data_IF_169079022573
#
_entry.id   IF_169079022573
#
_cell.length_a   1.000
_cell.length_b   1.000
_cell.length_c   1.000
_cell.angle_alpha   90.00
_cell.angle_beta   90.00
_cell.angle_gamma   90.00
#
_symmetry.space_group_name_H-M   'P 1'
#
loop_
_entity.id
_entity.type
_entity.pdbx_description
1 polymer ?
#
# COMPACT_ATOMS: atom_id res chain seq x y z
N UNK A 1 5.93 -25.64 -7.81
CA UNK A 1 6.52 -26.89 -7.61
C UNK A 1 5.79 -28.26 -7.31
N UNK A 2 6.18 -29.69 -6.78
CA UNK A 2 5.42 -30.33 -6.79
C UNK A 2 5.20 -30.37 -5.04
N UNK A 3 6.46 -29.56 -4.38
CA UNK A 3 6.38 -29.30 -3.33
C UNK A 3 4.85 -28.14 -2.72
N UNK A 4 5.07 -27.09 -3.48
CA UNK A 4 3.79 -26.03 -3.19
C UNK A 4 2.66 -26.89 -3.70
N UNK A 5 2.18 -27.74 -4.63
CA UNK A 5 1.09 -28.42 -4.46
C UNK A 5 1.28 -29.36 -3.74
N UNK A 6 2.07 -29.82 -3.00
CA UNK A 6 1.34 -30.90 -1.52
C UNK A 6 0.50 -29.94 -0.75
N UNK A 7 0.85 -29.05 -0.64
CA UNK A 7 0.24 -27.64 0.20
C UNK A 7 -1.57 -27.08 -0.08
N UNK A 8 -1.51 -27.60 -1.23
CA UNK A 8 -2.92 -27.20 -1.99
C UNK A 8 -4.10 -28.07 -0.89
N UNK A 9 -4.11 -29.26 -0.94
CA UNK A 9 -5.31 -29.75 -0.03
C UNK A 9 -5.40 -29.14 1.74
N UNK A 10 -4.39 -29.49 2.23
CA UNK A 10 -4.49 -29.12 3.49
C UNK A 10 -4.40 -27.38 3.90
N UNK A 11 -4.21 -26.58 3.09
CA UNK A 11 -4.57 -25.54 3.37
C UNK A 11 -6.28 -24.73 2.51
N UNK A 12 -6.81 -25.49 1.66
CA UNK A 12 -7.61 -25.92 1.94
C UNK A 12 -8.95 -26.01 2.73
N UNK A 13 -8.63 -26.98 3.36
CA UNK A 13 -9.42 -27.58 4.33
C UNK A 13 -9.21 -26.78 5.53
N UNK A 14 -8.29 -26.00 5.80
CA UNK A 14 -7.76 -25.03 6.79
C UNK A 14 -8.77 -23.91 6.65
N UNK A 15 -8.70 -22.89 5.65
CA UNK A 15 -9.32 -22.41 4.78
C UNK A 15 -11.10 -22.69 5.07
N UNK A 16 -11.49 -24.12 4.83
CA UNK A 16 -13.44 -24.31 5.08
C UNK A 16 -13.14 -24.00 6.40
N UNK A 17 -12.61 -24.80 7.05
CA UNK A 17 -12.63 -24.68 8.40
C UNK A 17 -12.66 -23.41 9.40
N UNK A 18 -11.82 -22.26 8.78
CA UNK A 18 -12.04 -20.96 9.21
C UNK A 18 -12.78 -20.19 8.88
N UNK A 19 -13.56 -20.62 7.01
CA UNK A 19 -14.99 -20.44 6.84
C UNK A 19 -16.46 -20.55 7.40
N UNK A 20 -16.24 -21.68 8.24
CA UNK A 20 -16.98 -22.27 8.96
C UNK A 20 -17.50 -21.72 10.33
N UNK A 21 -16.11 -21.45 11.22
CA UNK A 21 -15.80 -20.85 12.48
C UNK A 21 -16.02 -19.42 11.58
N UNK A 22 -16.67 -18.73 11.08
CA UNK A 22 -16.89 -17.55 10.64
C UNK A 22 -15.84 -16.54 11.21
N UNK A 23 -14.73 -16.76 11.44
CA UNK A 23 -13.86 -15.72 12.11
C UNK A 23 -13.71 -14.73 11.29
N UNK A 24 -13.98 -13.92 12.29
CA UNK A 24 -14.03 -11.51 11.98
C UNK A 24 -13.02 -11.22 12.56
N UNK A 25 -12.58 -10.03 11.82
CA UNK A 25 -11.37 -9.20 12.34
C UNK A 25 -11.28 -9.37 13.92
N UNK A 26 -9.73 -9.33 14.62
CA UNK A 26 -9.74 -9.16 16.19
C UNK A 26 -10.38 -10.46 16.83
N UNK A 27 -10.82 -11.43 16.40
CA UNK A 27 -11.05 -12.75 16.87
C UNK A 27 -10.01 -12.89 17.54
N UNK A 28 -10.34 -13.73 18.96
CA UNK A 28 -9.17 -14.69 19.90
C UNK A 28 -9.86 -15.70 18.99
N UNK A 29 -8.86 -16.46 18.72
CA UNK A 29 -8.75 -17.99 18.03
C UNK A 29 -7.72 -18.59 19.08
N UNK A 30 -8.27 -20.06 19.90
CA UNK A 30 -6.92 -21.21 20.36
C UNK A 30 -7.83 -22.34 19.19
N UNK A 31 -6.04 -22.22 18.91
CA UNK A 31 -5.71 -24.04 18.61
C UNK A 31 -5.00 -24.98 18.95
N UNK A 32 -5.89 -26.06 19.03
CA UNK A 32 -5.32 -27.14 19.93
C UNK A 32 -4.17 -28.11 19.03
N UNK A 33 -3.11 -28.14 18.91
CA UNK A 33 -1.80 -28.96 18.34
C UNK A 33 -1.20 -27.82 17.43
N UNK A 34 0.46 -27.77 17.70
CA UNK A 34 0.98 -27.52 17.07
C UNK A 34 1.64 -27.89 15.46
N UNK A 35 0.98 -28.98 15.19
CA UNK A 35 0.97 -30.30 14.17
C UNK A 35 1.23 -29.48 13.27
N UNK A 36 1.14 -29.98 11.87
CA UNK A 36 1.10 -29.97 10.48
C UNK A 36 0.13 -28.45 10.14
N UNK A 37 -1.31 -28.97 10.31
CA UNK A 37 -2.42 -28.37 10.17
C UNK A 37 -3.06 -27.12 11.12
N UNK A 38 -2.27 -27.52 12.26
CA UNK A 38 -2.30 -26.02 13.07
C UNK A 38 -1.34 -25.11 13.32
N UNK A 39 -0.08 -25.44 12.37
CA UNK A 39 0.77 -24.58 11.99
C UNK A 39 -0.01 -23.90 11.13
N UNK A 40 -0.77 -24.36 9.53
CA UNK A 40 -1.21 -23.89 8.81
C UNK A 40 -2.63 -23.09 9.07
N UNK A 41 -3.23 -23.42 10.54
CA UNK A 41 -4.23 -22.65 10.64
C UNK A 41 -3.73 -21.33 11.47
N UNK A 42 -2.63 -21.17 12.62
CA UNK A 42 -1.87 -20.34 12.75
C UNK A 42 -1.64 -18.96 11.93
N UNK A 43 -1.29 -19.26 10.47
CA UNK A 43 -0.86 -18.72 9.56
C UNK A 43 -1.95 -18.00 9.16
N UNK A 44 -3.08 -19.01 8.27
CA UNK A 44 -3.97 -18.50 7.99
C UNK A 44 -4.88 -17.72 8.59
N UNK A 45 -5.39 -17.61 10.30
CA UNK A 45 -6.10 -17.36 10.75
C UNK A 45 -5.12 -16.02 11.32
N UNK A 46 -4.00 -15.65 11.52
CA UNK A 46 -2.95 -14.16 11.35
C UNK A 46 -3.51 -13.62 10.16
N UNK A 47 -3.45 -13.95 8.70
CA UNK A 47 -3.73 -13.51 7.15
C UNK A 47 -4.99 -12.83 7.37
N UNK A 48 -5.84 -13.98 8.36
CA UNK A 48 -7.68 -13.41 8.30
C UNK A 48 -7.59 -12.08 9.59
N UNK A 49 -6.65 -12.12 9.62
CA UNK A 49 -6.46 -10.77 11.17
C UNK A 49 -7.37 -11.29 12.14
N UNK A 50 -7.19 -12.36 13.06
CA UNK A 50 -7.49 -12.40 14.25
C UNK A 50 -6.58 -11.83 15.38
N UNK A 51 -6.90 -11.68 16.23
CA UNK A 51 -6.27 -10.30 17.03
C UNK A 51 -5.36 -10.94 18.13
N UNK A 52 -6.06 -12.11 18.47
CA UNK A 52 -5.21 -12.66 19.88
C UNK A 52 -5.03 -14.66 19.05
N UNK A 53 -4.15 -14.95 18.55
CA UNK A 53 -3.55 -16.64 18.76
C UNK A 53 -3.00 -17.45 19.99
N UNK A 54 -3.90 -18.39 20.24
CA UNK A 54 -3.05 -18.65 21.35
C UNK A 54 -2.95 -20.11 21.16
N UNK A 55 -1.78 -21.22 21.02
CA UNK A 55 -1.94 -22.28 20.44
C UNK A 55 -1.13 -23.03 21.64
N UNK A 56 -2.14 -24.45 21.68
CA UNK A 56 -1.22 -24.85 22.85
C UNK A 56 -1.26 -26.72 21.91
N UNK A 57 0.21 -26.82 22.65
CA UNK A 57 0.49 -28.46 22.53
C UNK A 57 0.93 -29.27 23.46
N UNK A 58 1.50 -30.62 23.76
CA UNK A 58 2.19 -31.12 24.55
C UNK A 58 3.42 -31.56 24.33
N UNK A 59 3.92 -30.74 23.05
CA UNK A 59 5.92 -30.89 22.91
C UNK A 59 5.97 -29.51 22.71
N UNK A 60 6.80 -29.30 23.49
CA UNK A 60 7.82 -27.95 23.67
C UNK A 60 8.49 -27.66 22.30
N UNK A 61 8.94 -28.84 21.28
CA UNK A 61 9.15 -28.26 20.36
C UNK A 61 8.26 -27.85 19.04
N UNK A 62 7.31 -28.45 19.09
CA UNK A 62 6.07 -27.83 17.88
C UNK A 62 5.37 -26.49 18.48
N UNK A 63 5.74 -26.34 19.80
CA UNK A 63 5.03 -24.92 20.39
C UNK A 63 6.72 -23.90 19.56
N UNK A 64 7.56 -24.27 19.96
CA UNK A 64 8.94 -23.83 19.61
C UNK A 64 8.84 -23.17 18.02
N UNK A 65 8.06 -24.35 17.17
CA UNK A 65 8.01 -23.86 15.79
C UNK A 65 6.99 -23.21 15.62
N UNK A 66 5.68 -23.13 16.03
CA UNK A 66 4.70 -22.20 16.15
C UNK A 66 5.04 -20.83 16.94
N UNK A 67 5.87 -20.58 17.75
CA UNK A 67 6.57 -19.16 18.04
C UNK A 67 7.67 -18.51 16.97
N UNK A 68 8.43 -19.45 15.86
CA UNK A 68 9.01 -18.97 15.00
C UNK A 68 8.48 -18.83 14.06
N UNK A 69 7.86 -19.66 13.80
CA UNK A 69 6.25 -19.00 12.65
C UNK A 69 5.42 -18.09 12.81
N UNK A 70 5.52 -17.34 14.16
CA UNK A 70 4.92 -16.05 14.67
C UNK A 70 6.34 -14.44 14.67
N UNK A 71 7.39 -15.35 14.54
CA UNK A 71 7.92 -13.72 14.44
C UNK A 71 8.41 -12.71 13.87
N UNK A 72 7.08 -12.56 13.25
CA UNK A 72 6.56 -10.93 13.09
C UNK A 72 5.36 -10.36 13.62
N UNK A 73 5.82 -10.39 15.26
CA UNK A 73 4.64 -9.05 15.84
C UNK A 73 4.24 -8.31 15.21
N UNK A 74 3.19 -7.53 15.21
CA UNK A 74 2.66 -6.47 15.35
C UNK A 74 2.53 -5.87 16.87
N UNK A 75 3.59 -5.57 17.39
CA UNK A 75 3.77 -5.24 19.02
C UNK A 75 3.03 -3.64 18.55
N UNK A 76 2.15 -3.10 19.87
CA UNK A 76 1.21 -2.22 20.50
C UNK A 76 1.64 -1.17 19.78
N UNK A 77 3.07 -0.69 19.32
CA UNK A 77 3.92 0.59 19.18
C UNK A 77 3.61 0.25 17.28
N UNK A 78 3.86 -0.67 16.90
CA UNK A 78 3.53 -0.89 15.50
C UNK A 78 1.87 -0.73 15.45
N UNK A 79 1.14 -0.88 16.14
CA UNK A 79 -0.06 -1.07 15.88
C UNK A 79 -1.05 0.42 15.98
N UNK A 80 -0.40 1.43 16.62
CA UNK A 80 -0.35 2.78 16.81
C UNK A 80 0.68 3.18 15.63
N UNK A 81 1.44 2.86 15.76
CA UNK A 81 2.38 3.74 13.94
C UNK A 81 1.27 3.20 12.57
N UNK A 82 0.80 2.01 12.27
CA UNK A 82 -0.07 2.10 11.57
C UNK A 82 -1.22 2.76 11.36
N UNK A 83 -2.06 2.92 12.77
CA UNK A 83 -2.80 3.62 12.56
C UNK A 83 -2.68 5.18 12.54
N UNK A 84 -1.56 6.19 12.93
CA UNK A 84 -1.08 6.84 12.84
C UNK A 84 -1.02 7.25 11.60
N UNK A 85 -1.05 6.57 10.56
CA UNK A 85 -0.42 6.59 9.03
C UNK A 85 -1.90 6.52 8.32
N UNK A 86 -2.70 6.02 9.04
CA UNK A 86 -4.48 5.60 8.05
C UNK A 86 -5.04 6.51 8.95
N UNK A 87 -4.84 7.36 9.99
CA UNK A 87 -5.28 8.88 10.84
C UNK A 87 -4.69 10.16 9.31
N UNK A 88 -3.47 9.64 9.18
CA UNK A 88 -3.23 10.54 8.38
C UNK A 88 -3.72 10.55 6.90
N UNK A 89 -3.97 9.74 6.50
CA UNK A 89 -4.65 9.59 4.90
C UNK A 89 -6.05 10.01 4.90
N UNK A 90 -6.49 9.61 6.17
CA UNK A 90 -8.50 9.88 6.40
C UNK A 90 -8.34 11.39 6.56
N UNK A 91 -7.46 11.79 7.24
CA UNK A 91 -7.92 13.77 7.88
C UNK A 91 -7.28 14.08 6.55
N UNK A 92 -6.18 14.19 5.43
CA UNK A 92 -6.04 14.92 4.69
C UNK A 92 -7.49 14.53 3.38
N UNK A 93 -8.15 13.23 2.88
CA UNK A 93 -9.06 12.96 2.22
C UNK A 93 -10.36 13.61 3.09
N UNK A 94 -10.85 13.20 4.28
CA UNK A 94 -11.97 14.44 4.71
C UNK A 94 -11.56 15.90 4.23
N UNK A 95 -10.82 16.39 4.60
CA UNK A 95 -10.19 18.05 4.22
C UNK A 95 -10.77 18.28 2.94
N UNK A 96 -10.33 17.41 2.04
CA UNK A 96 -10.45 17.33 0.54
C UNK A 96 -12.22 17.31 0.50
N UNK A 97 -12.96 16.29 0.89
CA UNK A 97 -14.48 16.26 1.27
C UNK A 97 -14.57 17.45 1.37
N UNK A 98 -14.85 18.56 2.64
CA UNK A 98 -15.08 19.63 2.78
C UNK A 98 -14.59 20.39 2.36
N UNK A 99 -13.77 20.55 1.61
CA UNK A 99 -13.67 21.82 0.78
C UNK A 99 -13.94 21.78 -0.41
N UNK A 100 -14.67 20.42 -1.03
CA UNK A 100 -15.56 20.58 -2.07
C UNK A 100 -16.37 20.41 -1.78
N UNK A 101 -17.41 19.76 -0.35
CA UNK A 101 -18.77 20.51 0.34
C UNK A 101 -19.12 21.52 0.14
N UNK A 102 -17.93 22.61 0.79
CA UNK A 102 -18.36 23.58 1.43
C UNK A 102 -17.89 24.58 0.33
N UNK A 103 -18.07 24.60 -1.04
CA UNK A 103 -17.62 25.21 -2.31
C UNK A 103 -16.42 26.00 -1.85
N UNK A 104 -14.93 25.31 -1.71
CA UNK A 104 -13.95 25.55 -1.37
C UNK A 104 -13.79 26.46 -0.28
N UNK A 105 -14.23 25.81 0.82
CA UNK A 105 -14.07 26.43 2.17
C UNK A 105 -13.31 25.35 3.08
N UNK A 106 -12.29 25.59 4.01
CA UNK A 106 -12.10 25.13 4.75
C UNK A 106 -11.37 25.21 6.17
N UNK A 107 -12.56 25.42 7.54
CA UNK A 107 -12.57 26.39 8.29
C UNK A 107 -12.04 28.01 7.95
N UNK A 108 -11.56 29.08 8.29
CA UNK A 108 -11.66 30.52 7.50
C UNK A 108 -11.18 30.90 6.20
N UNK A 109 -10.57 29.53 5.55
CA UNK A 109 -9.46 29.27 4.64
C UNK A 109 -11.36 29.37 3.38
N UNK A 110 -10.66 29.95 2.10
CA UNK A 110 -11.47 29.88 0.97
C UNK A 110 -10.40 29.72 -0.13
N UNK A 111 -10.48 28.52 -1.12
CA UNK A 111 -9.64 27.62 -2.56
C UNK A 111 -10.72 27.22 -3.02
N UNK A 112 -10.86 27.91 -4.11
CA UNK A 112 -11.75 26.73 -5.13
C UNK A 112 -10.65 25.92 -5.42
N UNK A 113 -11.02 24.61 -4.85
CA UNK A 113 -10.81 23.34 -5.68
C UNK A 113 -11.13 23.25 -6.96
N UNK A 114 -10.18 22.85 -8.10
CA UNK A 114 -10.51 22.37 -9.55
C UNK A 114 -9.95 21.11 -9.38
N UNK A 115 -11.03 19.80 -10.63
CA UNK A 115 -10.66 18.90 -10.40
C UNK A 115 -11.46 17.62 -9.94
N UNK A 116 -10.89 16.49 -10.23
CA UNK A 116 -11.91 15.17 -10.01
C UNK A 116 -11.45 15.32 -8.65
N UNK A 117 -12.26 14.80 -7.80
CA UNK A 117 -11.98 13.79 -6.31
C UNK A 117 -12.16 12.93 -6.16
N UNK A 118 -11.14 12.16 -5.87
CA UNK A 118 -11.24 10.56 -6.10
C UNK A 118 -10.25 10.19 -4.61
N UNK A 119 -11.03 9.95 -3.49
CA UNK A 119 -10.93 9.93 -2.38
C UNK A 119 -10.65 8.13 -1.92
N UNK A 120 -9.63 7.39 -1.09
CA UNK A 120 -9.84 5.92 -1.32
C UNK A 120 -9.99 6.07 0.72
N UNK A 121 -11.36 6.76 1.24
CA UNK A 121 -12.07 6.78 1.77
C UNK A 121 -12.01 5.00 2.47
N UNK A 122 -12.15 4.89 3.56
CA UNK A 122 -12.54 3.20 3.87
C UNK A 122 -11.52 2.14 3.33
N UNK A 123 -10.13 2.90 2.50
CA UNK A 123 -8.96 1.75 1.81
C UNK A 123 -7.62 1.98 2.61
N UNK A 124 -7.74 2.63 3.89
CA UNK A 124 -6.19 3.26 4.35
C UNK A 124 -5.59 2.58 4.41
N UNK A 125 -6.32 1.25 5.17
CA UNK A 125 -5.12 0.06 5.18
C UNK A 125 -4.82 -0.28 4.60
N UNK A 126 -4.93 -0.88 3.54
CA UNK A 126 -4.78 -1.30 2.04
C UNK A 126 -3.34 -0.33 1.81
N UNK A 127 -2.88 0.92 1.69
CA UNK A 127 -1.91 1.61 1.40
C UNK A 127 -0.90 1.00 2.30
N UNK A 128 -1.50 1.60 3.85
CA UNK A 128 -0.47 1.75 4.95
C UNK A 128 -0.02 0.27 4.92
N UNK A 129 -0.69 -1.07 4.78
CA UNK A 129 -0.64 -2.25 5.05
C UNK A 129 0.57 -2.79 4.47
N UNK A 130 0.21 -2.48 3.22
CA UNK A 130 0.90 -2.74 2.10
C UNK A 130 2.39 -2.33 2.01
N UNK A 131 2.52 -1.07 2.12
CA UNK A 131 3.36 -0.35 2.26
C UNK A 131 4.50 -0.42 3.55
N UNK A 132 4.17 -0.75 4.71
CA UNK A 132 4.75 -1.09 5.76
C UNK A 132 5.80 -2.25 5.53
N UNK A 133 4.75 -3.21 4.47
CA UNK A 133 5.88 -4.26 5.07
C UNK A 133 7.10 -4.51 3.20
N UNK A 134 7.18 -3.70 3.12
CA UNK A 134 8.44 -3.32 1.64
C UNK A 134 8.99 -2.21 2.02
N UNK A 135 9.96 -2.69 1.42
CA UNK A 135 11.72 -1.82 1.74
C UNK A 135 11.29 -0.14 1.34
N UNK A 136 11.88 0.65 2.41
CA UNK A 136 11.71 2.00 1.51
C UNK A 136 12.24 2.40 0.14
N UNK A 137 13.21 1.36 -0.31
CA UNK A 137 13.76 1.70 -1.58
C UNK A 137 13.06 1.19 -2.47
N UNK A 138 11.71 0.47 -2.22
CA UNK A 138 11.01 -0.45 -3.48
C UNK A 138 10.50 0.77 -4.24
N UNK A 139 9.90 0.00 -5.25
CA UNK A 139 9.21 1.03 -5.67
C UNK A 139 7.40 1.22 -5.63
N UNK A 140 6.74 2.32 -5.77
CA UNK A 140 5.17 1.97 -6.22
C UNK A 140 4.86 2.27 -7.21
N UNK A 141 3.49 1.94 -7.21
CA UNK A 141 2.77 2.74 -8.54
C UNK A 141 1.60 2.59 -7.95
N UNK A 142 0.92 3.48 -8.33
CA UNK A 142 -0.41 4.05 -7.71
C UNK A 142 -1.80 3.94 -9.25
N UNK A 143 -2.92 4.54 -8.78
CA UNK A 143 -4.17 4.88 -9.59
C UNK A 143 -4.66 6.17 -9.11
N UNK A 144 -5.48 6.44 -9.49
CA UNK A 144 -6.66 7.50 -9.51
C UNK A 144 -7.00 8.10 -8.01
N UNK A 145 -7.03 6.83 -7.11
CA UNK A 145 -7.57 7.14 -5.69
C UNK A 145 -6.25 6.88 -4.87
N UNK A 146 -4.92 7.47 -5.40
CA UNK A 146 -3.22 7.34 -4.62
C UNK A 146 -3.06 7.96 -3.63
N UNK A 147 -4.13 8.51 -3.46
CA UNK A 147 -3.70 9.91 -1.96
C UNK A 147 -3.37 8.83 -0.92
N UNK A 148 -3.69 8.01 -0.41
CA UNK A 148 -3.20 6.70 0.36
C UNK A 148 -1.86 6.28 0.54
N UNK A 149 -1.57 5.82 -1.17
CA UNK A 149 -0.37 5.30 -1.36
C UNK A 149 0.69 6.21 -1.79
N UNK A 150 0.85 7.36 -1.54
CA UNK A 150 1.61 8.72 -2.14
C UNK A 150 2.01 8.99 -0.10
N UNK A 151 0.82 9.19 0.43
CA UNK A 151 1.35 9.63 1.65
C UNK A 151 1.36 8.39 2.58
N UNK A 152 1.25 6.77 2.69
CA UNK A 152 2.01 6.11 3.11
C UNK A 152 3.33 5.83 2.99
N UNK A 153 3.74 5.62 1.78
CA UNK A 153 5.26 6.08 1.06
C UNK A 153 5.68 6.42 1.89
N UNK A 154 5.69 7.87 1.39
CA UNK A 154 6.20 9.32 2.22
C UNK A 154 6.47 8.97 3.34
N UNK A 155 5.62 8.51 4.53
CA UNK A 155 5.40 8.45 5.93
C UNK A 155 6.52 7.38 5.89
N UNK A 156 6.24 6.45 5.60
CA UNK A 156 7.38 4.75 5.87
C UNK A 156 8.34 5.05 5.54
N UNK A 157 8.86 5.76 4.43
CA UNK A 157 10.28 6.02 4.12
C UNK A 157 10.90 7.31 5.30
N UNK A 158 10.17 8.28 5.40
CA UNK A 158 10.66 9.67 6.55
C UNK A 158 11.10 8.98 8.00
N UNK A 159 10.48 7.54 8.04
CA UNK A 159 10.18 7.23 9.80
C UNK A 159 11.98 6.47 9.55
N UNK A 160 11.77 6.18 8.51
CA UNK A 160 13.78 5.36 8.06
C UNK A 160 14.39 6.17 8.02
N UNK A 161 14.68 7.24 7.41
CA UNK A 161 15.48 8.26 7.55
C UNK A 161 16.05 8.25 8.77
N UNK A 162 17.75 8.63 8.57
CA UNK A 162 18.78 8.75 9.43
C UNK A 162 18.36 10.25 9.73
N UNK A 163 19.22 10.74 10.78
CA UNK A 163 19.20 12.43 11.31
C UNK A 163 20.01 12.82 10.47
N UNK A 164 20.79 12.70 9.82
CA UNK A 164 21.14 13.85 8.82
C UNK A 164 20.43 13.63 7.24
N UNK A 165 19.71 12.67 6.93
CA UNK A 165 18.92 12.72 6.14
C UNK A 165 17.56 13.19 6.14
N UNK A 166 16.78 13.26 7.70
CA UNK A 166 15.74 14.03 7.68
C UNK A 166 16.06 15.98 8.14
N UNK A 167 17.56 15.79 8.46
CA UNK A 167 18.08 17.63 8.55
C UNK A 167 17.90 17.79 6.94
N UNK A 168 18.07 17.52 6.41
CA UNK A 168 18.62 18.10 5.01
C UNK A 168 17.21 17.78 4.16
N UNK A 169 16.35 16.85 4.18
CA UNK A 169 15.34 16.41 3.75
C UNK A 169 14.33 18.26 4.16
N UNK A 170 14.51 18.06 5.42
CA UNK A 170 13.86 19.85 5.89
C UNK A 170 14.46 21.03 5.60
N UNK A 171 15.29 20.83 5.35
CA UNK A 171 16.41 22.33 5.25
C UNK A 171 16.81 22.72 4.24
N UNK A 172 16.25 21.27 2.87
CA UNK A 172 16.38 21.69 1.37
C UNK A 172 16.18 22.48 0.62
N UNK A 173 14.64 23.01 1.00
CA UNK A 173 14.17 24.05 0.27
C UNK A 173 14.04 25.40 0.97
N UNK A 174 14.55 25.94 1.63
CA UNK A 174 14.85 27.25 2.62
C UNK A 174 13.42 27.90 2.86
N UNK A 175 13.50 28.63 1.76
CA UNK A 175 11.88 29.36 1.73
C UNK A 175 10.62 28.91 2.22
N UNK A 176 10.71 27.51 1.49
CA UNK A 176 9.78 26.37 2.83
C UNK A 176 9.58 26.29 4.00
N UNK A 177 11.18 25.86 4.60
CA UNK A 177 10.93 25.84 6.20
C UNK A 177 11.42 26.92 6.78
N UNK A 178 11.47 28.14 6.50
CA UNK A 178 11.40 29.66 6.72
C UNK A 178 9.69 29.62 6.90
N UNK A 179 8.69 29.65 5.96
CA UNK A 179 7.30 29.58 5.49
C UNK A 179 6.85 28.49 7.11
N UNK A 180 7.41 27.47 7.35
CA UNK A 180 6.68 25.99 8.03
C UNK A 180 7.42 26.18 9.35
N UNK A 181 8.44 28.08 9.73
CA UNK A 181 9.25 27.37 11.00
C UNK A 181 10.11 26.43 11.46
N UNK A 182 10.58 25.47 10.85
CA UNK A 182 11.07 24.66 10.75
C UNK A 182 12.40 24.71 11.71
N UNK A 183 12.70 24.30 12.64
CA UNK A 183 13.80 24.22 13.42
C UNK A 183 14.48 22.90 13.92
N UNK A 184 15.68 22.77 13.38
CA UNK A 184 16.31 21.66 13.22
C UNK A 184 17.12 20.92 14.37
N UNK A 185 18.18 22.49 15.06
CA UNK A 185 19.00 22.22 15.52
C UNK A 185 18.50 21.57 16.90
N UNK A 186 19.31 20.85 17.89
CA UNK A 186 19.00 20.24 19.48
C UNK A 186 17.61 19.44 19.20
N UNK A 187 16.77 18.84 18.01
CA UNK A 187 16.02 17.98 18.11
C UNK A 187 16.57 16.53 18.50
N UNK A 188 15.82 15.97 19.19
CA UNK A 188 15.82 14.50 18.92
C UNK A 188 15.00 14.10 17.51
N UNK A 189 15.64 12.48 17.46
CA UNK A 189 15.07 11.67 16.36
C UNK A 189 13.54 11.69 15.75
N UNK A 190 12.74 11.65 16.89
CA UNK A 190 11.40 11.69 17.25
C UNK A 190 10.84 12.89 16.52
N UNK A 191 11.24 14.11 17.02
CA UNK A 191 10.82 15.51 16.84
C UNK A 191 11.15 15.66 15.14
N UNK A 192 12.60 15.10 14.50
CA UNK A 192 12.77 15.55 13.60
C UNK A 192 11.78 14.85 12.66
N UNK A 193 11.92 13.80 12.56
CA UNK A 193 10.52 12.77 12.03
C UNK A 193 9.09 13.64 11.97
N UNK A 194 8.53 14.13 13.27
CA UNK A 194 7.64 14.89 12.62
C UNK A 194 7.65 16.08 12.18
N UNK A 195 8.80 17.11 12.00
CA UNK A 195 9.08 17.86 11.17
C UNK A 195 8.73 17.61 9.87
N UNK A 196 9.68 16.08 9.58
CA UNK A 196 9.90 16.10 8.06
C UNK A 196 8.40 15.21 7.65
N UNK A 197 7.45 14.47 8.52
CA UNK A 197 6.10 14.50 8.16
C UNK A 197 5.12 15.63 7.84
N UNK A 198 5.50 17.14 9.13
CA UNK A 198 4.71 18.40 9.01
C UNK A 198 4.41 18.44 7.30
N UNK A 199 6.13 18.15 6.64
CA UNK A 199 6.97 18.72 5.59
C UNK A 199 5.90 18.05 4.73
N UNK A 200 5.95 16.58 4.95
CA UNK A 200 5.34 15.39 3.74
C UNK A 200 4.15 16.18 3.47
N UNK A 201 3.21 16.52 4.35
CA UNK A 201 1.74 16.20 4.81
C UNK A 201 1.53 17.86 3.94
N UNK A 202 2.71 19.19 4.09
CA UNK A 202 2.55 20.11 3.46
C UNK A 202 2.73 20.30 1.66
N UNK A 203 3.27 19.44 1.43
CA UNK A 203 3.57 19.05 -0.11
C UNK A 203 2.60 18.21 -0.59
N UNK A 204 2.15 17.38 -0.05
CA UNK A 204 1.08 16.55 -0.11
C UNK A 204 -0.36 17.52 -0.73
N UNK A 205 -0.26 18.73 0.35
CA UNK A 205 -2.13 19.27 0.73
C UNK A 205 -1.74 21.12 -0.84
N UNK A 206 -0.05 21.02 -1.01
CA UNK A 206 0.27 21.97 -2.14
C UNK A 206 -0.14 21.60 -3.30
N UNK A 207 0.42 20.37 -3.67
CA UNK A 207 0.09 19.56 -4.45
C UNK A 207 -1.62 19.59 -4.90
N UNK A 208 -2.35 19.32 -4.29
CA UNK A 208 -3.57 19.54 -3.95
C UNK A 208 -4.40 20.71 -4.62
N UNK A 209 -3.89 22.06 -4.01
CA UNK A 209 -3.72 23.09 -4.06
C UNK A 209 -2.87 23.81 -5.72
N UNK A 210 -2.29 22.82 -6.41
CA UNK A 210 -2.00 23.22 -7.51
C UNK A 210 -0.67 24.51 -7.60
N UNK A 211 -0.08 24.12 -6.13
CA UNK A 211 0.43 25.07 -5.92
C UNK A 211 2.21 24.49 -6.11
N UNK A 212 3.39 25.46 -6.20
CA UNK A 212 4.43 25.28 -6.72
C UNK A 212 5.11 24.55 -6.00
N UNK A 213 5.32 24.74 -4.59
CA UNK A 213 5.80 23.83 -3.26
C UNK A 213 5.14 22.15 -3.47
N UNK A 214 4.45 21.88 -4.17
CA UNK A 214 3.99 20.11 -4.31
C UNK A 214 4.71 19.67 -4.89
N UNK A 215 4.66 17.93 -4.79
CA UNK A 215 5.42 17.18 -5.23
C UNK A 215 6.15 17.39 -6.80
N UNK A 216 4.88 17.69 -7.34
CA UNK A 216 4.67 17.72 -8.67
C UNK A 216 4.73 19.54 -9.25
N UNK A 217 4.90 20.03 -8.37
CA UNK A 217 4.71 21.73 -8.59
C UNK A 217 3.11 22.06 -8.66
N UNK A 218 2.17 21.25 -8.23
CA UNK A 218 1.02 21.45 -8.73
C UNK A 218 0.43 21.01 -10.18
N UNK A 219 1.44 19.52 -10.66
CA UNK A 219 0.55 20.02 -11.77
C UNK A 219 0.36 18.38 -12.09
N UNK A 220 0.04 17.42 -11.03
CA UNK A 220 -0.70 15.97 -10.34
C UNK A 220 -2.25 16.57 -10.01
N UNK A 221 -2.15 17.77 -9.26
CA UNK A 221 -3.09 18.67 -8.89
C UNK A 221 -4.04 17.84 -7.79
N UNK A 222 -5.41 17.65 -8.43
CA UNK A 222 -6.41 16.73 -7.50
C UNK A 222 -6.29 15.06 -7.06
N UNK A 223 -5.43 14.56 -8.29
CA UNK A 223 -5.53 13.43 -8.04
C UNK A 223 -3.78 12.70 -7.98
N UNK A 224 -2.96 13.35 -8.96
CA UNK A 224 -1.61 12.59 -9.46
C UNK A 224 -0.68 13.41 -8.31
N UNK A 225 -0.58 12.84 -6.86
CA UNK A 225 0.52 12.63 -6.58
C UNK A 225 1.42 11.61 -6.82
N UNK A 226 3.11 12.56 -7.31
CA UNK A 226 4.07 11.46 -7.35
C UNK A 226 5.19 11.96 -6.70
N UNK A 227 6.52 11.00 -5.67
CA UNK A 227 7.56 11.33 -5.53
C UNK A 227 8.52 10.43 -6.19
N UNK A 228 9.01 11.01 -7.24
CA UNK A 228 9.81 10.14 -7.59
C UNK A 228 10.89 9.86 -6.77
N UNK A 229 11.27 11.03 -6.08
CA UNK A 229 12.93 10.71 -5.01
C UNK A 229 12.74 9.54 -3.97
N UNK A 230 11.61 9.16 -3.76
CA UNK A 230 11.08 8.11 -2.82
C UNK A 230 10.43 6.69 -3.19
N UNK A 231 10.50 6.37 -4.61
CA UNK A 231 10.36 5.47 -5.57
C UNK A 231 8.80 5.73 -5.60
N UNK A 232 8.49 6.33 -5.33
CA UNK A 232 6.91 6.49 -6.04
C UNK A 232 6.53 6.82 -7.45
N UNK A 233 6.44 5.80 -8.65
CA UNK A 233 6.89 6.11 -9.87
C UNK A 233 5.33 6.83 -10.48
N UNK A 234 4.69 6.93 -9.73
CA UNK A 234 3.21 7.82 -10.36
C UNK A 234 2.06 7.70 -9.73
N UNK A 235 1.17 8.34 -10.34
CA UNK A 235 -0.34 7.76 -9.92
C UNK A 235 -1.43 8.49 -11.43
N UNK A 236 -1.70 6.85 -11.74
CA UNK A 236 -2.23 7.36 -13.06
C UNK A 236 -3.86 7.54 -13.40
N UNK A 237 -4.47 8.55 -13.79
CA UNK A 237 -6.00 8.26 -14.40
C UNK A 237 -6.05 7.40 -15.34
N UNK A 238 -5.61 6.80 -16.35
CA UNK A 238 -5.71 5.51 -17.17
C UNK A 238 -6.23 4.37 -16.23
N UNK A 239 -7.23 3.48 -16.27
CA UNK A 239 -7.69 2.63 -15.51
C UNK A 239 -6.51 1.22 -15.92
N UNK A 240 -5.84 0.80 -15.09
CA UNK A 240 -4.63 -0.71 -15.53
C UNK A 240 -3.59 -0.01 -16.07
N UNK A 241 -3.24 1.12 -16.29
CA UNK A 241 -1.96 2.05 -16.41
C UNK A 241 -1.03 1.74 -15.67
N UNK A 242 -1.18 1.67 -14.51
CA UNK A 242 -0.19 1.99 -13.46
C UNK A 242 0.25 0.10 -13.76
N UNK A 243 0.08 -0.36 -14.48
CA UNK A 243 0.37 -2.29 -14.45
C UNK A 243 1.29 -2.48 -14.84
N UNK A 244 0.97 -1.45 -16.38
CA UNK A 244 2.32 -1.92 -17.23
C UNK A 244 3.51 -1.00 -16.64
N UNK A 245 3.78 0.20 -16.03
CA UNK A 245 4.74 0.92 -15.50
C UNK A 245 5.16 0.04 -14.58
N UNK A 246 4.71 -0.85 -13.54
CA UNK A 246 5.36 -1.66 -12.73
C UNK A 246 5.80 -2.65 -13.43
N UNK A 247 5.24 -3.41 -14.42
CA UNK A 247 6.16 -4.86 -14.78
C UNK A 247 7.32 -3.73 -15.08
N UNK A 248 7.18 -2.90 -15.98
CA UNK A 248 8.30 -1.91 -16.22
C UNK A 248 9.65 -1.87 -15.30
N UNK A 249 8.98 -1.36 -14.20
CA UNK A 249 10.38 -1.09 -13.34
C UNK A 249 10.39 -2.26 -12.61
N UNK A 250 9.87 -3.42 -12.38
CA UNK A 250 9.74 -4.46 -12.10
C UNK A 250 11.32 -5.34 -12.62
N UNK A 251 11.26 -5.15 -14.29
CA UNK A 251 12.15 -5.64 -15.47
C UNK A 251 13.35 -4.69 -15.24
N UNK A 252 13.19 -3.47 -15.04
CA UNK A 252 14.40 -2.63 -14.46
C UNK A 252 15.25 -3.26 -13.55
N UNK A 253 14.65 -3.53 -12.03
CA UNK A 253 15.09 -4.07 -11.30
C UNK A 253 15.89 -5.53 -11.27
N UNK A 254 15.34 -6.24 -12.03
CA UNK A 254 15.45 -7.35 -12.53
C UNK A 254 17.28 -7.45 -13.13
N UNK A 255 17.10 -6.33 -14.37
CA UNK A 255 18.41 -6.15 -14.78
C UNK A 255 19.54 -5.83 -13.80
N UNK A 256 19.04 -4.50 -13.34
CA UNK A 256 20.43 -4.23 -12.37
C UNK A 256 20.49 -4.51 -11.08
N UNK A 257 19.61 -6.00 -11.07
CA UNK A 257 19.91 -7.02 -9.91
C UNK A 257 19.95 -5.99 -8.61
N UNK A 258 19.35 -5.00 -8.79
CA UNK A 258 19.49 -3.95 -7.28
C UNK A 258 18.60 -4.30 -6.02
N UNK A 259 17.90 -5.49 -5.95
CA UNK A 259 17.46 -6.26 -5.04
C UNK A 259 16.02 -5.60 -4.72
N UNK A 260 15.62 -4.64 -5.39
CA UNK A 260 14.27 -3.59 -5.31
C UNK A 260 12.90 -4.45 -5.89
N UNK A 261 11.79 -4.49 -5.58
CA UNK A 261 10.47 -5.04 -6.19
C UNK A 261 9.90 -3.84 -6.06
N UNK A 262 8.80 -3.31 -7.01
CA UNK A 262 7.33 -2.92 -7.31
C UNK A 262 6.25 -3.69 -6.95
N UNK A 263 5.85 -2.68 -6.02
CA UNK A 263 4.29 -2.88 -5.42
C UNK A 263 3.62 -2.17 -6.45
N UNK A 264 2.47 -2.90 -7.07
CA UNK A 264 1.42 -1.86 -7.96
C UNK A 264 -0.06 -1.76 -7.33
N UNK A 265 -0.56 -0.86 -7.27
CA UNK A 265 -1.60 -0.73 -6.67
C UNK A 265 -2.49 -0.91 -7.62
N UNK A 266 -3.68 -1.88 -7.73
CA UNK A 266 -4.70 -1.97 -8.71
C UNK A 266 -6.43 -2.12 -8.12
N UNK A 267 -6.91 -1.30 -8.69
CA UNK A 267 -9.07 -1.53 -8.28
C UNK A 267 -8.87 -2.78 -9.55
N UNK A 268 -9.94 -3.39 -8.77
CA UNK A 268 -10.88 -4.45 -9.25
C UNK A 268 -10.98 -4.40 -10.75
N UNK A 269 -11.96 -3.13 -10.60
CA UNK A 269 -12.33 -2.31 -12.23
C UNK A 269 -11.15 -2.56 -13.29
N UNK A 270 -9.88 -2.58 -12.77
CA UNK A 270 -8.38 -2.41 -13.83
C UNK A 270 -8.59 -3.67 -14.49
N UNK A 271 -8.37 -4.94 -13.53
CA UNK A 271 -8.49 -6.17 -14.13
C UNK A 271 -8.89 -6.57 -15.34
N UNK A 272 -9.98 -6.14 -15.43
CA UNK A 272 -10.98 -5.98 -16.84
C UNK A 272 -10.09 -5.69 -18.08
N UNK A 273 -9.21 -4.86 -17.56
CA UNK A 273 -8.26 -4.23 -19.16
C UNK A 273 -7.28 -5.23 -19.45
N UNK A 274 -7.54 -5.13 -20.94
CA UNK A 274 -6.34 -5.91 -21.58
C UNK A 274 -5.12 -6.04 -20.88
N UNK A 275 -4.43 -4.70 -20.47
CA UNK A 275 -3.44 -4.05 -20.09
C UNK A 275 -3.24 -5.01 -18.84
N UNK A 276 -4.13 -5.68 -18.00
CA UNK A 276 -3.89 -6.23 -16.64
C UNK A 276 -3.73 -7.77 -17.11
N UNK A 277 -4.07 -8.35 -18.13
CA UNK A 277 -3.89 -9.56 -18.84
C UNK A 277 -2.22 -9.96 -19.06
N UNK A 278 -2.20 -8.98 -20.19
CA UNK A 278 -0.85 -8.57 -20.65
C UNK A 278 0.12 -8.29 -19.52
N UNK A 279 0.31 -7.76 -18.39
CA UNK A 279 1.25 -7.42 -17.59
C UNK A 279 1.48 -8.54 -16.78
N UNK A 280 0.07 -9.38 -15.91
CA UNK A 280 0.41 -10.61 -15.20
C UNK A 280 1.08 -11.50 -16.18
N UNK A 281 0.43 -11.53 -17.62
CA UNK A 281 1.21 -13.03 -18.10
C UNK A 281 2.92 -12.26 -18.63
N UNK A 282 3.55 -10.92 -18.37
CA UNK A 282 5.06 -10.64 -18.51
C UNK A 282 5.63 -10.66 -17.42
N UNK A 283 4.74 -10.59 -16.31
CA UNK A 283 4.98 -10.45 -15.09
C UNK A 283 5.45 -12.02 -14.55
N UNK A 284 5.13 -13.16 -14.68
CA UNK A 284 5.31 -14.28 -14.39
C UNK A 284 6.07 -14.89 -16.07
N UNK A 285 6.51 -14.41 -16.74
CA UNK A 285 7.82 -15.21 -18.10
C UNK A 285 8.79 -15.12 -17.23
N UNK A 286 9.57 -16.44 -16.63
CA UNK A 286 10.83 -16.05 -15.87
C UNK A 286 11.28 -17.09 -16.75
N UNK A 287 11.17 -17.44 -18.28
CA UNK A 287 11.76 -17.98 -19.09
C UNK A 287 12.17 -16.67 -20.13
N UNK A 288 12.24 -15.54 -20.17
CA UNK A 288 12.65 -14.85 -20.85
C UNK A 288 14.64 -14.19 -19.89
N UNK A 289 15.21 -14.98 -20.43
CA UNK A 289 17.10 -14.60 -19.77
C UNK A 289 17.21 -14.34 -21.64
N UNK A 290 17.83 -13.15 -21.44
CA UNK A 290 18.89 -12.30 -22.48
C UNK A 290 19.76 -12.61 -21.72
N UNK A 291 21.35 -12.04 -22.10
CA UNK A 291 22.47 -11.89 -21.71
C UNK A 291 22.65 -11.04 -20.64
N UNK A 292 22.36 -9.87 -20.49
CA UNK A 292 21.93 -9.13 -19.66
C UNK A 292 21.80 -9.19 -18.49
N UNK A 293 21.77 -10.17 -17.68
CA UNK A 293 21.48 -10.72 -16.27
C UNK A 293 22.07 -12.01 -15.91
N UNK A 294 22.49 -12.14 -14.37
CA UNK A 294 23.56 -13.26 -14.36
C UNK A 294 22.41 -14.36 -13.56
N UNK A 295 21.10 -13.75 -12.89
CA UNK A 295 20.27 -15.23 -12.67
C UNK A 295 19.02 -15.27 -13.36
N UNK A 296 18.57 -16.30 -13.63
CA UNK A 296 16.98 -16.70 -13.50
C UNK A 296 15.91 -16.25 -12.69
N UNK A 297 15.37 -15.20 -12.74
CA UNK A 297 14.50 -15.40 -11.66
C UNK A 297 13.15 -14.44 -12.54
N UNK A 298 11.62 -14.41 -11.97
CA UNK A 298 10.57 -13.75 -12.28
C UNK A 298 10.65 -12.31 -11.66
N UNK A 299 9.96 -11.65 -12.56
CA UNK A 299 9.58 -9.78 -12.24
C UNK A 299 9.37 -9.99 -11.15
N UNK A 300 10.44 -8.93 -10.03
CA UNK A 300 10.29 -8.65 -8.80
C UNK A 300 9.00 -7.64 -8.56
N UNK A 301 7.51 -8.26 -8.61
CA UNK A 301 6.63 -7.40 -8.75
C UNK A 301 5.40 -7.93 -7.72
N UNK A 302 4.36 -7.13 -7.09
CA UNK A 302 3.47 -7.92 -5.75
C UNK A 302 2.60 -6.75 -6.68
N UNK A 303 1.38 -7.20 -7.08
CA UNK A 303 -0.08 -6.81 -7.51
C UNK A 303 -0.78 -6.79 -6.42
N UNK A 304 -0.99 -5.99 -5.93
CA UNK A 304 -2.07 -5.67 -4.77
C UNK A 304 -3.25 -5.13 -5.41
N UNK A 305 -4.14 -5.95 -5.29
CA UNK A 305 -5.98 -5.92 -5.72
C UNK A 305 -6.46 -5.34 -5.32
N UNK A 306 -7.23 -3.96 -5.37
CA UNK A 306 -7.73 -3.15 -4.33
C UNK A 306 -9.66 -3.77 -4.99
N UNK A 307 -10.09 -4.45 -4.08
CA UNK A 307 -11.04 -5.24 -4.55
C UNK A 307 -11.99 -4.26 -3.61
N UNK A 308 -12.77 -3.61 -3.77
CA UNK A 308 -13.90 -2.10 -3.27
C UNK A 308 -15.29 -2.91 -3.78
N UNK A 309 -15.25 -4.23 -4.57
CA UNK A 309 -16.58 -4.65 -5.19
C UNK A 309 -17.54 -3.59 -5.76
N UNK A 310 -17.06 -2.92 -6.56
CA UNK A 310 -17.76 -1.03 -7.36
C UNK A 310 -16.16 -0.72 -8.29
N UNK A 311 -16.50 -1.25 -9.92
CA UNK A 311 -15.82 -0.01 -10.67
C UNK A 311 -16.61 1.24 -11.15
N UNK A 312 -16.79 2.50 -10.25
CA UNK A 312 -17.86 3.19 -10.46
C UNK A 312 -19.19 2.73 -9.98
N UNK A 313 -20.10 2.98 -11.18
CA UNK A 313 -21.37 1.97 -10.54
C UNK A 313 -21.66 0.63 -11.70
N UNK A 314 -20.42 0.01 -12.06
CA UNK A 314 -20.81 -1.21 -12.28
C UNK A 314 -20.52 -2.31 -10.54
N UNK A 315 -20.90 -3.36 -10.54
CA UNK A 315 -20.51 -4.31 -9.61
C UNK A 315 -19.38 -5.32 -10.05
N UNK A 316 -18.97 -6.04 -9.53
CA UNK A 316 -18.17 -7.46 -9.57
C UNK A 316 -18.79 -8.39 -9.59
N UNK A 317 -19.87 -8.37 -9.28
CA UNK A 317 -21.15 -9.70 -9.13
C UNK A 317 -21.98 -9.15 -9.36
N UNK A 318 -22.70 -10.19 -10.47
CA UNK A 318 -24.14 -9.99 -10.82
C UNK A 318 -24.20 -8.86 -12.16
N UNK A 319 -22.97 -8.05 -11.79
CA UNK A 319 -23.13 -7.28 -13.34
C UNK A 319 -22.33 -7.25 -14.39
N UNK A 320 -22.44 -8.39 -15.01
CA UNK A 320 -22.17 -8.51 -16.21
C UNK A 320 -22.61 -7.27 -17.72
N UNK A 321 -21.40 -6.57 -18.05
CA UNK A 321 -21.52 -6.26 -19.32
C UNK A 321 -21.98 -6.64 -20.30
N UNK A 322 -22.51 -7.76 -20.28
CA UNK A 322 -22.95 -8.48 -21.43
C UNK A 322 -24.33 -8.32 -21.37
N UNK A 323 -24.65 -7.58 -22.19
CA UNK A 323 -26.51 -7.30 -22.78
C UNK A 323 -27.29 -8.18 -22.37
N UNK A 324 -27.87 -7.51 -20.88
CA UNK A 324 -29.09 -8.03 -20.37
C UNK A 324 -30.29 -6.79 -20.71
N UNK A 325 -30.36 -5.53 -21.24
CA UNK A 325 -31.14 -5.45 -21.30
C UNK A 325 -31.04 -4.15 -22.35
N UNK A 326 -31.03 -4.46 -23.87
CA UNK A 326 -31.76 -4.11 -24.82
C UNK A 326 -32.85 -4.47 -25.07
N UNK A 327 -34.11 -3.92 -24.44
CA UNK A 327 -35.29 -4.32 -25.15
C UNK A 327 -35.78 -4.10 -26.32
N UNK A 328 -36.32 -4.83 -26.76
CA UNK A 328 -36.45 -4.80 -27.63
C UNK A 328 -38.15 -4.76 -27.59
#
# INVERSE_FOLDING_TARGET
SFEEGSLIEPMACCLRGIKRANLQLGDTVFIMGAGFTGLVHLQLVKILGAGLVIVSDFLDFKLEKAKELRKEELTKEKCIDLLKCMLLIRNLEEMICELREKKGRYGPMKYLYIGATHVSIGQEAVSTGAISAISPHDYITSHHRGHGDALAKGYFVIKRMSDAALINLITKEERIADFLGFKVKDKTHAELVEEALRLHLFRAIAELFGKEAGYCKGRGGSMHIADFSRGHLGANAIVGGSMGMAVGSGMASRYFEDRKLTLCFAGDGAFNNGIAHETINMATMAQFTNGLMSKKFGIPIVFAAVNNQYGMTGQQRGEVTGKGRIQA
#
